data_IF_834741132309
#
_entry.id   IF_834741132309
#
_cell.length_a   1.000
_cell.length_b   1.000
_cell.length_c   1.000
_cell.angle_alpha   90.00
_cell.angle_beta   90.00
_cell.angle_gamma   90.00
#
_symmetry.space_group_name_H-M   'P 1'
#
loop_
_entity.id
_entity.type
_entity.pdbx_description
1 polymer ?
2 non-polymer ?
3 water ?
#
# COMPACT_ATOMS: atom_id res chain seq x y z
N UNK A 42 14.60 -0.02 -6.35
CA UNK A 42 14.73 -0.82 -5.13
C UNK A 42 14.19 -0.04 -3.93
N UNK A 43 13.23 0.85 -4.17
CA UNK A 43 12.73 1.72 -3.15
C UNK A 43 11.20 1.78 -3.20
N UNK A 44 10.70 2.21 -2.10
CA UNK A 44 9.29 2.23 -1.78
C UNK A 44 8.87 3.66 -1.53
N UNK A 45 7.70 4.05 -2.04
CA UNK A 45 7.19 5.41 -1.88
C UNK A 45 6.09 5.50 -0.83
N UNK A 46 6.27 4.82 0.29
CA UNK A 46 5.27 4.79 1.36
C UNK A 46 5.89 5.12 2.72
N UNK A 47 5.05 5.45 3.69
CA UNK A 47 5.50 5.56 5.06
C UNK A 47 5.70 4.14 5.58
N UNK A 48 6.10 4.02 6.83
CA UNK A 48 6.54 2.75 7.39
C UNK A 48 6.23 2.78 8.88
N UNK A 49 6.06 1.61 9.50
CA UNK A 49 5.70 1.55 10.92
C UNK A 49 6.85 1.41 11.91
N UNK A 50 6.96 2.31 12.90
CA UNK A 50 7.94 2.21 13.99
C UNK A 50 7.21 1.65 15.21
N UNK A 51 7.80 0.65 15.87
CA UNK A 51 7.21 0.09 17.11
C UNK A 51 7.16 1.14 18.22
N UNK A 52 8.09 2.08 18.19
CA UNK A 52 8.16 3.16 19.16
C UNK A 52 8.73 4.38 18.49
N UNK A 53 8.48 5.53 19.10
CA UNK A 53 9.17 6.76 18.69
C UNK A 53 10.65 6.68 18.99
N UNK A 54 11.47 7.13 18.05
CA UNK A 54 12.91 7.23 18.26
C UNK A 54 13.24 8.70 18.47
N UNK A 55 13.63 9.12 19.68
CA UNK A 55 13.94 10.53 19.88
C UNK A 55 15.13 10.96 19.04
N UNK A 56 14.99 12.13 18.42
CA UNK A 56 16.00 12.66 17.53
C UNK A 56 15.87 12.20 16.08
N UNK A 57 15.26 11.04 15.85
CA UNK A 57 15.10 10.55 14.50
C UNK A 57 14.10 11.44 13.75
N UNK A 58 14.54 12.04 12.68
CA UNK A 58 13.69 12.92 11.89
C UNK A 58 13.48 12.28 10.53
N UNK A 59 12.26 11.78 10.31
CA UNK A 59 11.94 11.12 9.06
C UNK A 59 12.10 12.07 7.89
N UNK A 60 11.72 13.35 8.04
CA UNK A 60 11.82 14.28 6.92
C UNK A 60 13.28 14.47 6.49
N UNK A 61 14.20 14.55 7.46
CA UNK A 61 15.62 14.66 7.12
C UNK A 61 16.10 13.43 6.37
N UNK A 62 15.69 12.25 6.82
CA UNK A 62 16.14 11.01 6.23
C UNK A 62 15.59 10.82 4.82
N UNK A 63 14.29 11.12 4.64
CA UNK A 63 13.64 10.91 3.35
C UNK A 63 14.10 11.96 2.35
N UNK A 64 14.23 13.21 2.79
CA UNK A 64 14.52 14.31 1.87
C UNK A 64 16.00 14.52 1.62
N UNK A 65 16.86 13.84 2.37
CA UNK A 65 18.31 13.96 2.20
C UNK A 65 18.94 12.58 2.31
N UNK A 66 18.56 11.67 1.41
CA UNK A 66 18.99 10.27 1.56
C UNK A 66 20.47 10.08 1.36
N UNK A 67 21.14 10.94 0.59
CA UNK A 67 22.57 10.81 0.37
C UNK A 67 23.34 11.15 1.65
N UNK A 68 22.76 12.00 2.48
CA UNK A 68 23.37 12.34 3.76
C UNK A 68 23.06 11.31 4.86
N UNK A 69 21.96 10.55 4.74
CA UNK A 69 21.58 9.58 5.79
C UNK A 69 21.33 8.20 5.18
N UNK A 70 22.36 7.58 4.61
CA UNK A 70 22.13 6.31 3.95
C UNK A 70 21.78 5.19 4.92
N UNK A 71 22.39 5.17 6.09
CA UNK A 71 22.21 4.04 7.00
C UNK A 71 20.89 4.17 7.75
N UNK A 72 20.52 5.41 8.07
CA UNK A 72 19.19 5.65 8.61
C UNK A 72 18.15 5.27 7.57
N UNK A 73 18.46 5.50 6.30
CA UNK A 73 17.52 5.14 5.26
C UNK A 73 17.40 3.63 5.14
N UNK A 74 18.47 2.89 5.48
CA UNK A 74 18.39 1.44 5.56
C UNK A 74 17.46 1.00 6.69
N UNK A 75 17.45 1.73 7.81
CA UNK A 75 16.53 1.41 8.90
C UNK A 75 15.09 1.54 8.44
N UNK A 76 14.83 2.60 7.69
CA UNK A 76 13.51 2.87 7.16
C UNK A 76 13.10 1.78 6.21
N UNK A 77 14.03 1.39 5.34
CA UNK A 77 13.74 0.37 4.34
C UNK A 77 13.34 -0.94 5.01
N UNK A 78 14.03 -1.32 6.07
CA UNK A 78 13.67 -2.54 6.79
C UNK A 78 12.24 -2.50 7.30
N UNK A 79 11.76 -1.35 7.77
CA UNK A 79 10.39 -1.25 8.24
C UNK A 79 9.43 -1.26 7.10
N UNK A 80 9.80 -0.69 5.96
CA UNK A 80 8.98 -0.80 4.76
C UNK A 80 8.84 -2.24 4.32
N UNK A 81 9.95 -3.00 4.39
CA UNK A 81 9.87 -4.41 4.09
C UNK A 81 9.00 -5.13 5.13
N UNK A 82 9.21 -4.83 6.40
CA UNK A 82 8.47 -5.55 7.44
C UNK A 82 6.97 -5.40 7.23
N UNK A 83 6.51 -4.18 6.97
CA UNK A 83 5.09 -3.94 6.77
C UNK A 83 4.54 -4.74 5.59
N UNK A 84 5.25 -4.74 4.48
CA UNK A 84 4.84 -5.56 3.34
C UNK A 84 4.83 -7.05 3.68
N UNK A 85 5.77 -7.50 4.52
CA UNK A 85 5.75 -8.90 4.92
C UNK A 85 4.46 -9.23 5.66
N UNK A 86 4.02 -8.33 6.54
CA UNK A 86 2.75 -8.56 7.24
C UNK A 86 1.62 -8.57 6.23
N UNK A 87 1.67 -7.71 5.23
CA UNK A 87 0.57 -7.68 4.27
C UNK A 87 0.48 -8.99 3.50
N UNK A 88 1.63 -9.52 3.08
CA UNK A 88 1.71 -10.67 2.19
C UNK A 88 1.74 -12.03 2.92
N UNK A 89 1.77 -12.07 4.23
CA UNK A 89 2.21 -13.30 4.91
C UNK A 89 1.16 -14.41 5.00
N UNK A 90 -0.05 -14.21 4.46
CA UNK A 90 -1.05 -15.27 4.37
C UNK A 90 -1.18 -15.83 2.96
N UNK A 91 -0.42 -15.34 1.99
CA UNK A 91 -0.55 -15.75 0.62
C UNK A 91 0.34 -16.94 0.33
N UNK A 92 -0.12 -17.80 -0.55
CA UNK A 92 0.64 -18.96 -1.04
C UNK A 92 1.11 -18.60 -2.45
N UNK A 93 2.38 -18.22 -2.57
CA UNK A 93 2.86 -17.78 -3.88
C UNK A 93 3.08 -18.96 -4.82
N UNK A 94 3.10 -20.17 -4.28
CA UNK A 94 3.18 -21.35 -5.17
C UNK A 94 1.90 -21.51 -5.97
N UNK A 95 0.76 -21.11 -5.42
CA UNK A 95 -0.52 -21.20 -6.11
C UNK A 95 -0.72 -20.05 -7.10
N UNK A 96 -0.11 -18.90 -6.83
CA UNK A 96 -0.31 -17.72 -7.68
C UNK A 96 0.42 -17.91 -9.02
N UNK A 97 -0.27 -17.55 -10.10
CA UNK A 97 0.35 -17.46 -11.41
C UNK A 97 0.50 -16.04 -11.92
N UNK A 98 -0.39 -15.11 -11.53
CA UNK A 98 -0.47 -13.78 -12.11
C UNK A 98 -0.81 -12.79 -11.01
N UNK A 99 -0.05 -11.73 -10.98
CA UNK A 99 -0.13 -10.68 -9.98
C UNK A 99 -0.26 -9.36 -10.71
N UNK A 100 -1.11 -8.48 -10.17
CA UNK A 100 -1.21 -7.10 -10.62
C UNK A 100 -0.95 -6.14 -9.47
N UNK A 101 -0.18 -5.10 -9.76
CA UNK A 101 0.06 -3.95 -8.85
C UNK A 101 -0.58 -2.76 -9.53
N UNK A 102 -1.73 -2.25 -8.99
CA UNK A 102 -2.47 -1.26 -9.76
C UNK A 102 -2.03 0.19 -9.51
N UNK A 103 -0.96 0.39 -8.74
CA UNK A 103 -0.28 1.70 -8.58
C UNK A 103 1.16 1.41 -8.18
N UNK A 104 2.01 1.05 -9.16
CA UNK A 104 3.19 0.29 -8.80
C UNK A 104 4.46 1.14 -8.50
N UNK A 105 4.34 2.46 -8.36
CA UNK A 105 5.50 3.24 -7.94
C UNK A 105 6.67 3.05 -8.94
N UNK A 106 7.84 2.76 -8.41
CA UNK A 106 9.00 2.46 -9.23
C UNK A 106 9.09 1.01 -9.64
N UNK A 107 8.02 0.22 -9.44
CA UNK A 107 7.99 -1.17 -9.90
C UNK A 107 8.65 -2.18 -9.01
N UNK A 108 8.99 -1.79 -7.79
CA UNK A 108 9.80 -2.63 -6.92
C UNK A 108 9.14 -3.97 -6.62
N UNK A 109 7.85 -3.96 -6.25
CA UNK A 109 7.14 -5.23 -5.97
C UNK A 109 6.89 -6.03 -7.25
N UNK A 110 6.52 -5.35 -8.32
CA UNK A 110 6.41 -6.03 -9.61
C UNK A 110 7.67 -6.81 -9.94
N UNK A 111 8.81 -6.19 -9.69
CA UNK A 111 10.11 -6.76 -10.01
C UNK A 111 10.50 -7.82 -9.00
N UNK A 112 10.43 -7.49 -7.71
CA UNK A 112 10.91 -8.43 -6.68
C UNK A 112 10.07 -9.71 -6.64
N UNK A 113 8.74 -9.61 -6.84
CA UNK A 113 7.91 -10.84 -6.85
C UNK A 113 8.34 -11.74 -8.00
N UNK A 114 8.53 -11.14 -9.18
CA UNK A 114 8.92 -11.92 -10.34
C UNK A 114 10.31 -12.53 -10.17
N UNK A 115 11.21 -11.81 -9.52
CA UNK A 115 12.55 -12.36 -9.30
C UNK A 115 12.49 -13.51 -8.31
N UNK A 116 11.78 -13.33 -7.20
CA UNK A 116 11.76 -14.34 -6.16
C UNK A 116 10.96 -15.59 -6.57
N UNK A 117 9.97 -15.43 -7.46
CA UNK A 117 9.02 -16.50 -7.83
C UNK A 117 9.02 -16.56 -9.35
N UNK A 118 10.03 -17.21 -9.94
CA UNK A 118 10.18 -17.16 -11.40
C UNK A 118 9.01 -17.72 -12.18
N UNK A 119 8.10 -18.48 -11.56
CA UNK A 119 6.91 -18.95 -12.28
C UNK A 119 5.82 -17.91 -12.42
N UNK A 120 5.91 -16.76 -11.72
CA UNK A 120 4.84 -15.79 -11.71
C UNK A 120 5.06 -14.75 -12.81
N UNK A 121 3.97 -14.28 -13.39
CA UNK A 121 3.96 -13.12 -14.28
C UNK A 121 3.32 -11.96 -13.55
N UNK A 122 4.01 -10.83 -13.57
CA UNK A 122 3.56 -9.64 -12.85
C UNK A 122 3.29 -8.49 -13.80
N UNK A 123 2.19 -7.79 -13.55
CA UNK A 123 1.82 -6.58 -14.27
C UNK A 123 1.72 -5.42 -13.28
N UNK A 124 2.22 -4.25 -13.68
CA UNK A 124 1.98 -3.01 -12.96
C UNK A 124 1.35 -1.93 -13.81
N UNK A 125 0.49 -1.12 -13.17
CA UNK A 125 -0.06 0.10 -13.73
C UNK A 125 0.50 1.23 -12.87
N UNK A 126 1.00 2.29 -13.51
CA UNK A 126 1.25 3.54 -12.84
C UNK A 126 0.87 4.68 -13.75
N UNK A 127 0.17 5.68 -13.19
CA UNK A 127 -0.28 6.80 -14.02
C UNK A 127 0.81 7.80 -14.31
N UNK A 128 1.95 7.68 -13.64
CA UNK A 128 3.11 8.58 -13.84
C UNK A 128 4.03 7.99 -14.90
N UNK A 129 4.11 8.66 -16.04
CA UNK A 129 4.94 8.18 -17.14
C UNK A 129 6.36 7.91 -16.70
N UNK A 130 7.00 8.87 -16.00
CA UNK A 130 8.40 8.68 -15.61
C UNK A 130 8.60 7.42 -14.77
N UNK A 131 7.64 7.10 -13.94
CA UNK A 131 7.75 5.94 -13.09
C UNK A 131 7.67 4.69 -13.94
N UNK A 132 6.78 4.69 -14.92
CA UNK A 132 6.64 3.52 -15.79
C UNK A 132 7.91 3.30 -16.57
N UNK A 133 8.48 4.39 -17.08
CA UNK A 133 9.73 4.30 -17.83
C UNK A 133 10.84 3.71 -16.96
N UNK A 134 10.94 4.16 -15.72
CA UNK A 134 12.00 3.68 -14.84
C UNK A 134 11.80 2.21 -14.49
N UNK A 135 10.55 1.83 -14.15
CA UNK A 135 10.27 0.44 -13.81
C UNK A 135 10.56 -0.53 -14.96
N UNK A 136 10.21 -0.15 -16.19
CA UNK A 136 10.53 -0.99 -17.33
C UNK A 136 12.02 -1.02 -17.61
N UNK A 137 12.75 0.08 -17.39
CA UNK A 137 14.21 0.04 -17.54
C UNK A 137 14.81 -0.94 -16.53
N UNK A 138 14.33 -0.93 -15.29
CA UNK A 138 14.86 -1.85 -14.30
C UNK A 138 14.42 -3.27 -14.60
N UNK A 139 13.22 -3.46 -15.12
CA UNK A 139 12.84 -4.79 -15.57
C UNK A 139 13.82 -5.28 -16.62
N UNK A 140 14.15 -4.41 -17.58
CA UNK A 140 15.07 -4.81 -18.63
C UNK A 140 16.45 -5.12 -18.09
N UNK A 141 16.97 -4.27 -17.21
CA UNK A 141 18.32 -4.43 -16.72
C UNK A 141 18.47 -5.73 -15.94
N UNK A 142 17.37 -6.22 -15.36
CA UNK A 142 17.37 -7.50 -14.64
C UNK A 142 16.92 -8.66 -15.54
N UNK A 143 16.68 -8.41 -16.82
CA UNK A 143 16.32 -9.47 -17.76
C UNK A 143 15.03 -10.18 -17.32
N UNK A 144 14.03 -9.40 -16.91
CA UNK A 144 12.75 -9.96 -16.45
C UNK A 144 11.60 -9.67 -17.41
N UNK A 145 11.90 -9.16 -18.61
CA UNK A 145 10.87 -8.69 -19.51
C UNK A 145 9.84 -9.72 -19.95
N UNK A 146 10.19 -11.00 -19.94
CA UNK A 146 9.23 -12.01 -20.35
C UNK A 146 8.19 -12.29 -19.29
N UNK A 147 8.39 -11.80 -18.09
CA UNK A 147 7.43 -12.08 -17.02
C UNK A 147 6.95 -10.87 -16.23
N UNK A 148 7.53 -9.72 -16.44
CA UNK A 148 7.13 -8.51 -15.71
C UNK A 148 7.00 -7.39 -16.70
N UNK A 149 5.92 -6.60 -16.58
CA UNK A 149 5.70 -5.52 -17.51
C UNK A 149 4.93 -4.42 -16.78
N UNK A 150 5.32 -3.17 -17.00
CA UNK A 150 4.64 -2.03 -16.38
C UNK A 150 4.01 -1.15 -17.45
N UNK A 151 2.78 -0.72 -17.21
CA UNK A 151 2.03 0.08 -18.17
C UNK A 151 1.75 1.48 -17.58
N UNK A 152 1.90 2.53 -18.39
CA UNK A 152 1.58 3.91 -17.99
C UNK A 152 0.09 4.09 -18.24
N UNK A 153 -0.75 3.70 -17.28
CA UNK A 153 -2.18 3.66 -17.47
C UNK A 153 -2.87 4.06 -16.17
N UNK A 154 -4.14 4.40 -16.29
CA UNK A 154 -4.99 4.90 -15.20
C UNK A 154 -5.91 3.74 -14.75
N UNK A 155 -5.67 3.23 -13.54
CA UNK A 155 -6.35 2.06 -13.05
C UNK A 155 -7.84 2.29 -12.80
N UNK A 156 -8.32 3.54 -12.86
CA UNK A 156 -9.74 3.86 -12.72
C UNK A 156 -10.43 3.98 -14.05
N UNK A 157 -9.71 3.82 -15.16
CA UNK A 157 -10.30 4.03 -16.48
C UNK A 157 -9.86 2.99 -17.51
N UNK A 158 -8.57 2.62 -17.49
CA UNK A 158 -8.05 1.62 -18.42
C UNK A 158 -8.21 0.22 -17.84
N UNK A 159 -8.89 -0.66 -18.57
CA UNK A 159 -9.16 -2.01 -18.08
C UNK A 159 -7.86 -2.75 -17.88
N UNK A 160 -7.70 -3.43 -16.75
CA UNK A 160 -6.52 -4.26 -16.52
C UNK A 160 -6.51 -5.37 -17.58
N UNK A 161 -5.34 -5.75 -18.11
CA UNK A 161 -5.35 -6.58 -19.31
C UNK A 161 -5.60 -8.04 -19.06
N UNK A 162 -5.51 -8.53 -17.83
CA UNK A 162 -5.54 -9.99 -17.61
C UNK A 162 -6.42 -10.31 -16.41
N UNK A 163 -6.44 -11.59 -16.03
CA UNK A 163 -7.08 -12.07 -14.82
C UNK A 163 -5.99 -12.46 -13.85
N UNK A 164 -6.17 -12.09 -12.59
CA UNK A 164 -5.10 -12.17 -11.59
C UNK A 164 -5.51 -12.98 -10.36
N UNK A 165 -4.54 -13.72 -9.81
CA UNK A 165 -4.73 -14.38 -8.54
C UNK A 165 -4.52 -13.44 -7.37
N UNK A 166 -3.71 -12.40 -7.56
CA UNK A 166 -3.47 -11.43 -6.50
C UNK A 166 -3.41 -10.05 -7.10
N UNK A 167 -4.11 -9.09 -6.47
CA UNK A 167 -4.12 -7.71 -6.91
C UNK A 167 -3.69 -6.86 -5.73
N UNK A 168 -2.70 -5.97 -5.95
CA UNK A 168 -2.00 -5.31 -4.89
C UNK A 168 -2.15 -3.81 -5.10
N UNK A 169 -2.60 -3.10 -4.06
CA UNK A 169 -2.58 -1.63 -4.09
C UNK A 169 -2.03 -1.03 -2.83
N UNK A 170 -0.74 -0.73 -2.80
CA UNK A 170 -0.14 -0.19 -1.59
C UNK A 170 -0.14 1.35 -1.65
N UNK A 171 -0.91 2.01 -0.76
CA UNK A 171 -1.02 3.47 -0.71
C UNK A 171 -1.42 4.06 -2.06
N UNK A 172 -2.37 3.42 -2.75
CA UNK A 172 -2.76 3.90 -4.07
C UNK A 172 -4.20 4.37 -4.29
N UNK A 173 -5.20 3.80 -3.61
CA UNK A 173 -6.55 4.19 -3.97
C UNK A 173 -6.95 5.56 -3.43
N UNK A 174 -6.31 6.07 -2.38
CA UNK A 174 -6.66 7.40 -1.89
C UNK A 174 -6.20 8.48 -2.85
N UNK A 175 -5.35 8.15 -3.82
CA UNK A 175 -5.00 9.11 -4.89
C UNK A 175 -6.04 9.11 -6.02
N UNK A 176 -7.04 8.25 -5.95
CA UNK A 176 -7.93 7.97 -7.07
C UNK A 176 -9.32 8.44 -6.72
N UNK A 177 -9.80 9.40 -7.48
CA UNK A 177 -11.13 9.96 -7.20
C UNK A 177 -12.27 8.97 -7.49
N UNK A 178 -12.20 8.24 -8.60
CA UNK A 178 -13.33 7.44 -9.09
C UNK A 178 -13.20 6.04 -8.55
N UNK A 179 -13.70 5.85 -7.33
CA UNK A 179 -13.51 4.59 -6.61
C UNK A 179 -14.26 3.44 -7.27
N UNK A 180 -15.45 3.72 -7.81
CA UNK A 180 -16.24 2.64 -8.40
C UNK A 180 -15.62 2.18 -9.70
N UNK A 181 -15.06 3.11 -10.47
CA UNK A 181 -14.30 2.70 -11.64
C UNK A 181 -13.20 1.75 -11.25
N UNK A 182 -12.40 2.15 -10.26
CA UNK A 182 -11.27 1.34 -9.81
C UNK A 182 -11.71 -0.04 -9.35
N UNK A 183 -12.71 -0.11 -8.47
CA UNK A 183 -13.05 -1.43 -7.90
C UNK A 183 -13.88 -2.27 -8.85
N UNK A 184 -14.55 -1.66 -9.83
CA UNK A 184 -15.08 -2.43 -10.93
C UNK A 184 -13.94 -3.13 -11.66
N UNK A 185 -12.87 -2.38 -11.93
CA UNK A 185 -11.70 -2.89 -12.62
C UNK A 185 -11.06 -4.01 -11.83
N UNK A 186 -10.89 -3.81 -10.54
CA UNK A 186 -10.24 -4.81 -9.68
C UNK A 186 -11.07 -6.09 -9.64
N UNK A 187 -12.38 -5.94 -9.38
CA UNK A 187 -13.22 -7.12 -9.21
C UNK A 187 -13.34 -7.91 -10.50
N UNK A 188 -13.49 -7.21 -11.62
CA UNK A 188 -13.60 -7.82 -12.92
C UNK A 188 -12.35 -8.58 -13.32
N UNK A 189 -11.18 -8.25 -12.76
CA UNK A 189 -9.92 -8.91 -13.10
C UNK A 189 -9.40 -9.84 -12.02
N UNK A 190 -10.21 -10.18 -11.03
CA UNK A 190 -9.79 -11.02 -9.93
C UNK A 190 -10.37 -12.42 -10.10
N UNK A 191 -9.48 -13.41 -10.10
CA UNK A 191 -9.96 -14.79 -10.20
C UNK A 191 -10.78 -15.12 -8.96
N UNK A 192 -11.73 -16.05 -9.11
CA UNK A 192 -12.69 -16.35 -8.04
C UNK A 192 -12.01 -16.56 -6.68
N UNK A 193 -10.91 -17.33 -6.64
CA UNK A 193 -10.20 -17.59 -5.39
C UNK A 193 -9.06 -16.57 -5.12
N UNK A 194 -9.05 -15.51 -5.81
CA UNK A 194 -7.99 -14.52 -5.66
C UNK A 194 -8.08 -13.64 -4.39
N UNK A 195 -6.99 -12.88 -4.16
CA UNK A 195 -6.89 -11.94 -3.05
C UNK A 195 -6.56 -10.57 -3.55
N UNK A 196 -7.18 -9.59 -2.92
CA UNK A 196 -6.81 -8.20 -3.05
C UNK A 196 -6.09 -7.77 -1.77
N UNK A 197 -4.89 -7.19 -1.92
CA UNK A 197 -4.12 -6.67 -0.80
C UNK A 197 -3.94 -5.16 -0.97
N UNK A 198 -4.44 -4.42 0.00
CA UNK A 198 -4.31 -2.99 0.02
C UNK A 198 -3.63 -2.50 1.29
N UNK A 199 -2.93 -1.38 1.12
CA UNK A 199 -2.51 -0.52 2.22
C UNK A 199 -3.15 0.81 1.90
N UNK A 200 -4.02 1.30 2.81
CA UNK A 200 -4.86 2.43 2.46
C UNK A 200 -5.41 3.09 3.72
N UNK A 201 -6.00 4.25 3.51
CA UNK A 201 -6.61 5.02 4.59
C UNK A 201 -8.11 4.84 4.75
N UNK A 202 -8.54 4.86 6.00
CA UNK A 202 -9.95 4.92 6.37
C UNK A 202 -10.19 6.25 7.12
N UNK A 203 -11.26 6.96 6.77
CA UNK A 203 -11.59 8.19 7.46
C UNK A 203 -12.52 7.83 8.61
N UNK A 204 -12.20 8.30 9.81
CA UNK A 204 -13.00 8.02 11.03
C UNK A 204 -14.03 9.09 11.31
N UNK A 205 -14.48 9.76 10.28
CA UNK A 205 -15.39 10.89 10.34
C UNK A 205 -16.71 10.51 9.70
N UNK A 206 -17.70 11.35 9.92
CA UNK A 206 -19.02 11.07 9.35
C UNK A 206 -19.00 11.19 7.83
N UNK A 207 -18.21 12.13 7.28
CA UNK A 207 -18.05 12.27 5.85
C UNK A 207 -16.62 11.98 5.40
N UNK A 208 -16.45 11.75 4.10
CA UNK A 208 -15.10 11.43 3.58
C UNK A 208 -14.17 12.63 3.69
N UNK A 209 -12.87 12.33 3.76
CA UNK A 209 -11.86 13.35 3.86
C UNK A 209 -11.30 13.53 2.46
N UNK A 210 -11.40 14.75 1.95
CA UNK A 210 -11.11 15.05 0.55
C UNK A 210 -10.29 16.32 0.52
N UNK A 211 -9.13 16.27 -0.12
CA UNK A 211 -8.26 17.44 -0.33
C UNK A 211 -8.10 17.61 -1.85
N UNK A 212 -8.89 18.54 -2.40
CA UNK A 212 -8.99 18.66 -3.85
C UNK A 212 -7.66 19.07 -4.47
N UNK A 213 -6.90 19.93 -3.78
CA UNK A 213 -5.67 20.46 -4.36
C UNK A 213 -4.61 19.37 -4.54
N UNK A 214 -4.61 18.35 -3.68
CA UNK A 214 -3.63 17.27 -3.77
C UNK A 214 -4.22 15.98 -4.35
N UNK A 215 -5.48 15.99 -4.74
CA UNK A 215 -6.12 14.83 -5.30
C UNK A 215 -6.03 13.67 -4.32
N UNK A 216 -6.55 13.89 -3.13
CA UNK A 216 -6.67 12.87 -2.09
C UNK A 216 -8.13 12.74 -1.72
N UNK A 217 -8.62 11.51 -1.63
CA UNK A 217 -9.98 11.23 -1.23
C UNK A 217 -9.95 9.96 -0.39
N UNK A 218 -10.46 10.08 0.85
CA UNK A 218 -10.39 8.95 1.78
C UNK A 218 -11.79 8.58 2.21
N UNK A 219 -12.29 7.40 1.88
CA UNK A 219 -13.65 7.01 2.24
C UNK A 219 -13.77 6.76 3.72
N UNK A 220 -14.99 7.00 4.25
CA UNK A 220 -15.29 6.66 5.61
C UNK A 220 -15.39 5.15 5.80
N UNK A 221 -15.53 4.75 7.06
CA UNK A 221 -15.82 3.34 7.38
C UNK A 221 -17.00 2.85 6.57
N UNK A 222 -18.13 3.55 6.66
CA UNK A 222 -19.33 3.09 6.00
C UNK A 222 -19.16 3.05 4.50
N UNK A 223 -18.45 4.01 3.92
CA UNK A 223 -18.25 4.02 2.49
C UNK A 223 -17.38 2.83 2.05
N UNK A 224 -16.39 2.45 2.87
CA UNK A 224 -15.55 1.31 2.53
C UNK A 224 -16.33 0.01 2.57
N UNK A 225 -17.19 -0.13 3.59
CA UNK A 225 -18.06 -1.29 3.69
C UNK A 225 -18.87 -1.48 2.42
N UNK A 226 -19.53 -0.41 1.99
CA UNK A 226 -20.42 -0.44 0.84
C UNK A 226 -19.67 -0.50 -0.50
N UNK A 227 -18.54 0.20 -0.60
CA UNK A 227 -17.76 0.17 -1.81
C UNK A 227 -17.27 -1.25 -2.10
N UNK A 228 -16.71 -1.90 -1.08
CA UNK A 228 -16.24 -3.27 -1.24
C UNK A 228 -17.40 -4.21 -1.52
N UNK A 229 -18.46 -4.16 -0.68
CA UNK A 229 -19.60 -5.05 -0.86
C UNK A 229 -20.20 -4.86 -2.26
N UNK A 230 -20.21 -3.63 -2.77
CA UNK A 230 -20.82 -3.39 -4.09
C UNK A 230 -20.05 -4.12 -5.18
N UNK A 231 -18.74 -4.30 -5.02
CA UNK A 231 -17.96 -5.03 -6.01
C UNK A 231 -17.58 -6.44 -5.56
N UNK A 232 -18.47 -7.08 -4.79
CA UNK A 232 -18.37 -8.50 -4.43
C UNK A 232 -17.21 -8.79 -3.49
N UNK A 233 -16.65 -7.80 -2.83
CA UNK A 233 -15.50 -8.05 -1.98
C UNK A 233 -15.85 -8.04 -0.51
N UNK A 234 -15.17 -8.86 0.25
CA UNK A 234 -15.28 -8.85 1.69
C UNK A 234 -13.91 -8.84 2.30
N UNK A 235 -13.88 -8.33 3.52
CA UNK A 235 -12.67 -8.21 4.29
C UNK A 235 -12.38 -9.53 4.98
N UNK A 236 -11.25 -10.14 4.63
CA UNK A 236 -10.83 -11.33 5.36
C UNK A 236 -10.04 -10.94 6.60
N UNK A 237 -9.25 -9.87 6.49
CA UNK A 237 -8.42 -9.38 7.56
C UNK A 237 -8.19 -7.90 7.36
N UNK A 238 -8.31 -7.14 8.44
CA UNK A 238 -8.03 -5.70 8.42
C UNK A 238 -7.14 -5.41 9.63
N UNK A 239 -5.99 -4.77 9.38
CA UNK A 239 -5.03 -4.53 10.41
C UNK A 239 -4.78 -3.04 10.56
N UNK A 240 -4.83 -2.50 11.78
CA UNK A 240 -4.65 -1.07 11.96
C UNK A 240 -3.19 -0.74 12.35
N UNK A 241 -2.50 0.04 11.53
CA UNK A 241 -1.11 0.41 11.82
C UNK A 241 -0.96 1.88 12.20
N UNK A 242 -2.07 2.58 12.41
CA UNK A 242 -2.02 4.01 12.71
C UNK A 242 -1.05 4.43 13.82
N UNK A 243 -1.05 3.75 14.98
CA UNK A 243 -0.11 4.23 16.00
C UNK A 243 1.34 4.10 15.58
N UNK A 244 1.70 2.97 14.96
CA UNK A 244 3.08 2.75 14.53
C UNK A 244 3.51 3.74 13.46
N UNK A 245 2.62 4.06 12.53
CA UNK A 245 2.95 5.02 11.48
C UNK A 245 3.18 6.37 12.10
N UNK A 246 2.26 6.78 12.96
CA UNK A 246 2.44 8.06 13.66
C UNK A 246 3.75 8.06 14.46
N UNK A 247 4.17 6.92 15.01
CA UNK A 247 5.48 6.90 15.69
C UNK A 247 6.62 7.25 14.74
N UNK A 248 6.59 6.67 13.53
CA UNK A 248 7.62 6.91 12.52
C UNK A 248 7.59 8.37 12.04
N UNK A 249 6.41 8.94 11.96
CA UNK A 249 6.26 10.29 11.43
C UNK A 249 6.33 11.36 12.51
N UNK A 250 6.61 10.97 13.76
CA UNK A 250 6.82 11.97 14.83
C UNK A 250 8.09 12.76 14.53
N UNK A 251 7.92 14.03 14.18
CA UNK A 251 8.96 14.86 13.58
C UNK A 251 8.69 16.27 14.08
N UNK A 252 8.97 16.53 15.35
CA UNK A 252 8.42 17.77 15.96
C UNK A 252 8.88 19.06 15.29
N UNK A 253 10.02 19.09 14.63
CA UNK A 253 10.49 20.31 13.98
C UNK A 253 10.21 20.35 12.48
N UNK A 254 9.41 19.41 11.97
CA UNK A 254 9.33 19.23 10.53
C UNK A 254 8.83 20.50 9.85
N UNK A 255 7.85 21.17 10.43
CA UNK A 255 7.26 22.32 9.76
C UNK A 255 8.30 23.43 9.59
N UNK A 256 9.11 23.68 10.62
CA UNK A 256 10.24 24.58 10.50
C UNK A 256 11.26 24.05 9.49
N UNK A 257 11.59 22.76 9.59
CA UNK A 257 12.64 22.19 8.76
C UNK A 257 12.34 22.40 7.28
N UNK A 258 11.13 22.03 6.84
CA UNK A 258 10.86 22.05 5.41
C UNK A 258 10.75 23.48 4.87
N UNK A 259 10.53 24.48 5.74
CA UNK A 259 10.55 25.86 5.28
C UNK A 259 11.94 26.35 4.92
N UNK A 260 12.97 25.59 5.29
CA UNK A 260 14.34 25.88 4.89
C UNK A 260 14.81 25.00 3.73
N UNK A 261 13.87 24.40 3.02
CA UNK A 261 14.13 23.58 1.83
C UNK A 261 13.52 24.25 0.61
N UNK A 262 14.04 23.98 -0.58
CA UNK A 262 13.48 24.60 -1.79
C UNK A 262 11.99 24.32 -1.86
N UNK A 263 11.27 25.27 -2.46
CA UNK A 263 9.84 25.10 -2.66
C UNK A 263 9.51 23.74 -3.24
N UNK A 264 10.18 23.34 -4.33
CA UNK A 264 9.90 22.06 -4.96
C UNK A 264 9.94 20.94 -3.94
N UNK A 265 11.07 20.78 -3.26
CA UNK A 265 11.22 19.79 -2.19
C UNK A 265 10.13 19.96 -1.15
N UNK A 266 9.82 21.20 -0.78
CA UNK A 266 8.82 21.49 0.24
C UNK A 266 7.43 21.05 -0.18
N UNK A 267 7.13 21.11 -1.47
CA UNK A 267 5.77 20.84 -1.93
C UNK A 267 5.44 19.36 -1.89
N UNK A 268 6.41 18.49 -2.19
CA UNK A 268 6.13 17.06 -2.27
C UNK A 268 5.97 16.41 -0.90
N UNK A 269 6.62 16.94 0.14
CA UNK A 269 6.54 16.35 1.46
C UNK A 269 5.36 16.87 2.29
N UNK A 270 4.68 17.91 1.81
CA UNK A 270 3.64 18.53 2.62
C UNK A 270 2.49 17.54 2.84
N UNK A 271 2.25 16.65 1.87
CA UNK A 271 1.19 15.66 2.01
C UNK A 271 1.51 14.70 3.16
N UNK A 272 2.80 14.34 3.28
CA UNK A 272 3.21 13.47 4.40
C UNK A 272 3.00 14.18 5.72
N UNK A 273 3.32 15.47 5.78
CA UNK A 273 3.04 16.22 7.00
C UNK A 273 1.55 16.21 7.31
N UNK A 274 0.72 16.47 6.31
CA UNK A 274 -0.72 16.51 6.51
C UNK A 274 -1.27 15.17 6.96
N UNK A 275 -0.78 14.10 6.38
CA UNK A 275 -1.22 12.79 6.81
C UNK A 275 -0.81 12.51 8.24
N UNK A 276 0.40 12.94 8.61
CA UNK A 276 0.87 12.78 10.01
C UNK A 276 -0.06 13.47 11.00
N UNK A 277 -0.43 14.72 10.70
CA UNK A 277 -1.36 15.44 11.56
C UNK A 277 -2.68 14.70 11.69
N UNK A 278 -3.29 14.31 10.56
CA UNK A 278 -4.59 13.64 10.63
C UNK A 278 -4.50 12.31 11.38
N UNK A 279 -3.41 11.54 11.21
CA UNK A 279 -3.24 10.31 11.99
C UNK A 279 -3.16 10.62 13.49
N UNK A 280 -2.42 11.68 13.86
CA UNK A 280 -2.28 12.02 15.27
C UNK A 280 -3.62 12.44 15.87
N UNK A 281 -4.44 13.18 15.11
CA UNK A 281 -5.76 13.58 15.58
C UNK A 281 -6.69 12.36 15.71
N UNK A 282 -6.46 11.34 14.93
CA UNK A 282 -7.33 10.17 14.83
C UNK A 282 -8.36 10.27 13.72
N UNK A 283 -8.24 11.26 12.85
CA UNK A 283 -9.21 11.47 11.79
C UNK A 283 -9.14 10.39 10.73
N UNK A 284 -7.95 9.83 10.51
CA UNK A 284 -7.79 8.74 9.56
C UNK A 284 -7.05 7.60 10.21
N UNK A 285 -7.26 6.42 9.64
CA UNK A 285 -6.56 5.21 10.02
C UNK A 285 -5.82 4.67 8.80
N UNK A 286 -4.56 4.27 9.00
CA UNK A 286 -3.72 3.69 7.96
C UNK A 286 -3.83 2.21 8.18
N UNK A 287 -4.40 1.47 7.24
CA UNK A 287 -4.59 0.04 7.47
C UNK A 287 -4.19 -0.92 6.36
N UNK A 288 -3.93 -2.17 6.73
CA UNK A 288 -3.59 -3.20 5.77
C UNK A 288 -4.90 -4.00 5.54
N UNK A 289 -5.35 -4.08 4.29
CA UNK A 289 -6.57 -4.80 3.93
C UNK A 289 -6.24 -6.10 3.21
N UNK A 290 -6.87 -7.20 3.63
CA UNK A 290 -6.83 -8.47 2.87
C UNK A 290 -8.27 -8.83 2.50
N UNK A 291 -8.54 -8.80 1.19
CA UNK A 291 -9.89 -8.97 0.69
C UNK A 291 -9.99 -10.25 -0.15
N UNK A 292 -11.20 -10.81 -0.15
CA UNK A 292 -11.56 -11.97 -0.93
C UNK A 292 -12.82 -11.62 -1.68
N UNK A 293 -13.09 -12.41 -2.73
CA UNK A 293 -14.35 -12.28 -3.48
C UNK A 293 -15.43 -13.17 -2.88
N UNK A 294 -16.63 -12.62 -2.74
CA UNK A 294 -17.77 -13.33 -2.12
C UNK A 294 -18.99 -13.19 -3.02
N UNK A 295 -18.88 -13.59 -4.28
CA UNK A 295 -19.96 -13.32 -5.25
C UNK A 295 -21.26 -14.03 -4.91
N UNK A 296 -21.21 -15.10 -4.13
CA UNK A 296 -22.41 -15.86 -3.84
C UNK A 296 -23.10 -15.39 -2.58
N UNK A 297 -22.53 -14.40 -1.91
CA UNK A 297 -23.12 -13.78 -0.73
C UNK A 297 -23.98 -12.60 -1.19
N UNK A 298 -25.10 -12.38 -0.51
CA UNK A 298 -25.89 -11.19 -0.84
C UNK A 298 -25.10 -9.90 -0.50
N UNK A 299 -25.50 -8.80 -1.14
CA UNK A 299 -24.86 -7.52 -0.84
C UNK A 299 -24.98 -7.21 0.65
N UNK A 300 -26.19 -7.41 1.20
CA UNK A 300 -26.41 -7.09 2.60
C UNK A 300 -25.49 -7.91 3.50
N UNK A 301 -25.28 -9.17 3.18
CA UNK A 301 -24.42 -10.02 3.99
C UNK A 301 -22.96 -9.64 3.82
N UNK A 302 -22.58 -9.21 2.62
CA UNK A 302 -21.24 -8.67 2.46
C UNK A 302 -21.04 -7.43 3.32
N UNK A 303 -22.06 -6.57 3.38
CA UNK A 303 -21.96 -5.37 4.23
C UNK A 303 -21.82 -5.74 5.69
N UNK A 304 -22.61 -6.70 6.16
CA UNK A 304 -22.57 -7.07 7.56
C UNK A 304 -21.25 -7.71 7.89
N UNK A 305 -20.69 -8.50 6.97
CA UNK A 305 -19.38 -9.07 7.21
C UNK A 305 -18.32 -7.96 7.32
N UNK A 306 -18.34 -7.05 6.36
CA UNK A 306 -17.31 -5.99 6.37
C UNK A 306 -17.43 -5.11 7.60
N UNK A 307 -18.67 -4.82 8.04
CA UNK A 307 -18.85 -3.96 9.19
C UNK A 307 -18.29 -4.62 10.43
N UNK A 308 -18.48 -5.93 10.56
CA UNK A 308 -17.96 -6.69 11.70
C UNK A 308 -16.44 -6.67 11.73
N UNK A 309 -15.81 -6.89 10.59
CA UNK A 309 -14.37 -6.82 10.54
C UNK A 309 -13.86 -5.43 10.92
N UNK A 310 -14.51 -4.38 10.41
CA UNK A 310 -14.03 -3.04 10.70
C UNK A 310 -14.30 -2.58 12.14
N UNK A 311 -15.17 -3.29 12.87
CA UNK A 311 -15.44 -2.94 14.26
C UNK A 311 -14.37 -3.48 15.18
N UNK A 312 -13.45 -4.31 14.68
CA UNK A 312 -12.40 -4.88 15.54
C UNK A 312 -11.14 -5.10 14.69
N UNK A 313 -10.59 -4.01 14.19
CA UNK A 313 -9.36 -4.07 13.42
C UNK A 313 -8.24 -4.64 14.27
N UNK A 314 -7.38 -5.44 13.64
CA UNK A 314 -6.31 -6.08 14.40
C UNK A 314 -5.19 -5.07 14.57
N UNK A 315 -4.66 -4.93 15.78
CA UNK A 315 -3.44 -4.11 15.95
C UNK A 315 -2.25 -4.69 15.21
N UNK A 316 -1.49 -3.86 14.49
CA UNK A 316 -0.32 -4.35 13.74
C UNK A 316 0.70 -5.14 14.59
N UNK A 317 0.94 -4.67 15.86
CA UNK A 317 1.89 -5.49 16.63
C UNK A 317 1.41 -6.90 16.83
N UNK A 318 0.09 -7.11 16.89
CA UNK A 318 -0.45 -8.46 17.09
C UNK A 318 -0.27 -9.26 15.83
N UNK A 319 -0.59 -8.66 14.66
CA UNK A 319 -0.37 -9.32 13.37
C UNK A 319 1.11 -9.59 13.10
N UNK A 320 1.97 -8.61 13.41
CA UNK A 320 3.42 -8.79 13.25
C UNK A 320 3.92 -9.94 14.11
N UNK A 321 3.49 -9.98 15.38
CA UNK A 321 3.94 -11.03 16.28
C UNK A 321 3.40 -12.40 15.83
N UNK A 322 2.19 -12.43 15.30
CA UNK A 322 1.64 -13.67 14.75
C UNK A 322 2.47 -14.15 13.57
N UNK A 323 2.79 -13.24 12.66
CA UNK A 323 3.67 -13.60 11.54
C UNK A 323 5.01 -14.18 12.00
N UNK A 324 5.70 -13.48 12.89
CA UNK A 324 6.99 -13.98 13.36
C UNK A 324 6.84 -15.33 14.04
N UNK A 325 5.80 -15.49 14.85
CA UNK A 325 5.58 -16.76 15.52
C UNK A 325 5.25 -17.89 14.54
N UNK A 326 4.58 -17.61 13.42
CA UNK A 326 4.32 -18.67 12.44
C UNK A 326 5.60 -19.08 11.73
N UNK A 327 6.56 -18.19 11.63
CA UNK A 327 7.78 -18.44 10.84
C UNK A 327 7.58 -18.40 9.33
N UNK A 328 6.39 -18.09 8.85
CA UNK A 328 6.09 -18.11 7.42
C UNK A 328 6.04 -16.68 6.90
N UNK A 329 7.02 -16.35 6.06
CA UNK A 329 7.18 -14.95 5.62
C UNK A 329 7.56 -15.06 4.15
N UNK A 330 6.63 -15.20 3.22
CA UNK A 330 7.02 -15.53 1.83
C UNK A 330 7.51 -14.34 0.99
N UNK A 331 7.25 -13.11 1.38
CA UNK A 331 7.54 -11.97 0.53
C UNK A 331 7.32 -10.67 1.28
N UNK A 332 8.19 -9.67 1.17
CA UNK A 332 9.51 -9.70 0.54
C UNK A 332 10.51 -10.33 1.49
N UNK A 333 11.77 -10.42 1.09
CA UNK A 333 12.88 -10.77 1.95
C UNK A 333 13.65 -9.50 2.35
N UNK A 334 14.24 -9.51 3.54
CA UNK A 334 15.06 -8.39 3.97
C UNK A 334 16.42 -8.47 3.29
N UNK A 335 16.97 -7.31 2.95
CA UNK A 335 18.31 -7.25 2.37
C UNK A 335 19.36 -7.58 3.42
N UNK A 336 20.44 -8.23 2.98
CA UNK A 336 21.51 -8.66 3.88
C UNK A 336 22.85 -8.35 3.25
N UNK A 337 23.86 -8.14 4.10
CA UNK A 337 25.21 -7.82 3.66
C UNK A 337 26.00 -9.08 3.36
N UNK A 338 26.75 -9.06 2.27
CA UNK A 338 27.61 -10.18 1.87
C UNK A 338 26.87 -11.51 1.90
#
# INVERSE_FOLDING_TARGET
GSNQTNRTRRETSMRSAHPEFENKAVEIYTYSANSSEAEFSEDYLTVCPFERKIPGFSMSRVILNPEKYPLEREMVREKQVEMRQVLFCKENFSRVQKVLDFGCGHGTDVIQIAELYPHIKTHGFTITKAQAELGNQRIAQKNLGARAKIFNKDSSKDAFPDLYDMIVGIEVSFHIRNKHGLFQNISSSLNEEGTVLLIDYIANTRGPIVDQNVEVSIPTVQEWIELLAEHQLVIDEIIDVSPQIANALHDPDVEQYIKHLPKAVQDLYINTVNQSISLERGWISYCLFKLKKAPHLTYTKRCEWNASKLSKKRPYPEALAEMINSGYIPYPKQQTRTQPNPNA
#
